data_IF_810038232705
#
_entry.id   IF_810038232705
#
_cell.length_a   1.000
_cell.length_b   1.000
_cell.length_c   1.000
_cell.angle_alpha   90.00
_cell.angle_beta   90.00
_cell.angle_gamma   90.00
#
_symmetry.space_group_name_H-M   'P 1'
#
loop_
_entity.id
_entity.type
_entity.pdbx_description
1 polymer ?
#
# COMPACT_ATOMS: atom_id res chain seq x y z
N UNK A 1 -50.01 -1.54 -10.54
CA UNK A 1 -49.87 -2.89 -9.77
C UNK A 1 -49.14 -3.99 -10.46
N UNK A 2 -47.75 -3.95 -10.02
CA UNK A 2 -47.44 -5.14 -9.00
C UNK A 2 -47.91 -6.32 -9.64
N UNK A 3 -46.80 -7.43 -10.58
CA UNK A 3 -46.89 -8.47 -9.72
C UNK A 3 -45.57 -9.15 -10.70
N UNK A 4 -44.70 -9.70 -9.42
CA UNK A 4 -42.93 -9.91 -9.36
C UNK A 4 -43.61 -11.59 -9.85
N UNK A 5 -42.11 -12.58 -10.91
CA UNK A 5 -41.77 -13.41 -10.28
C UNK A 5 -40.81 -13.99 -11.24
N UNK A 6 -39.45 -13.70 -10.81
CA UNK A 6 -37.99 -14.53 -10.88
C UNK A 6 -38.53 -16.09 -11.82
N UNK A 7 -36.96 -15.95 -12.41
CA UNK A 7 -36.41 -17.15 -12.38
C UNK A 7 -35.65 -18.07 -13.72
N UNK A 8 -34.71 -17.67 -13.60
CA UNK A 8 -33.89 -19.18 -14.15
C UNK A 8 -33.67 -19.20 -15.69
N UNK A 9 -32.71 -18.63 -15.87
CA UNK A 9 -31.66 -19.33 -17.37
C UNK A 9 -30.79 -20.88 -17.14
N UNK A 10 -31.70 -21.64 -17.69
CA UNK A 10 -31.06 -23.20 -17.74
C UNK A 10 -30.03 -22.79 -18.97
N UNK A 11 -29.36 -23.65 -18.22
CA UNK A 11 -27.72 -24.10 -19.39
C UNK A 11 -28.29 -25.28 -19.94
N UNK A 12 -28.42 -25.45 -21.27
CA UNK A 12 -28.77 -26.62 -21.99
C UNK A 12 -27.55 -26.82 -22.31
N UNK A 13 -26.89 -28.51 -21.56
CA UNK A 13 -26.03 -29.47 -22.17
C UNK A 13 -26.91 -30.12 -22.92
N UNK A 14 -26.34 -30.54 -23.95
CA UNK A 14 -26.68 -31.55 -24.66
C UNK A 14 -26.16 -32.62 -24.91
N UNK A 15 -26.68 -33.97 -24.16
CA UNK A 15 -25.57 -35.36 -24.36
C UNK A 15 -26.35 -36.45 -24.81
N UNK A 16 -26.59 -36.97 -25.74
CA UNK A 16 -26.98 -38.01 -26.59
C UNK A 16 -27.10 -39.38 -25.59
N UNK A 17 -27.93 -40.19 -25.13
CA UNK A 17 -28.52 -41.50 -24.39
C UNK A 17 -27.61 -42.68 -25.53
N UNK A 18 -27.10 -43.68 -25.28
CA UNK A 18 -26.63 -44.84 -25.56
C UNK A 18 -25.83 -46.19 -24.03
N UNK A 19 -26.82 -46.68 -23.89
CA UNK A 19 -26.51 -47.87 -23.54
C UNK A 19 -26.29 -47.87 -21.43
N UNK A 20 -27.94 -48.18 -20.96
CA UNK A 20 -28.26 -49.50 -20.58
C UNK A 20 -27.16 -50.07 -18.97
N UNK A 21 -27.16 -49.18 -18.16
CA UNK A 21 -26.78 -50.01 -16.71
C UNK A 21 -27.66 -48.73 -15.56
N UNK A 22 -28.09 -50.03 -15.13
CA UNK A 22 -29.06 -49.61 -13.88
C UNK A 22 -28.33 -49.31 -12.78
N UNK A 23 -28.16 -47.89 -11.87
CA UNK A 23 -27.50 -47.26 -10.95
C UNK A 23 -28.33 -46.56 -10.34
N UNK A 24 -28.72 -46.80 -9.25
CA UNK A 24 -29.11 -46.05 -7.67
C UNK A 24 -29.14 -44.57 -7.62
N UNK A 25 -29.48 -43.97 -7.94
CA UNK A 25 -29.52 -42.81 -7.73
C UNK A 25 -29.36 -42.46 -6.25
N UNK A 26 -28.61 -42.42 -5.43
CA UNK A 26 -27.71 -41.77 -4.13
C UNK A 26 -27.90 -40.57 -4.62
N UNK A 27 -28.71 -39.39 -3.58
CA UNK A 27 -29.05 -38.21 -3.57
C UNK A 27 -27.45 -37.65 -3.15
N UNK A 28 -26.32 -37.15 -3.31
CA UNK A 28 -25.57 -36.68 -2.50
C UNK A 28 -25.73 -35.27 -2.79
N UNK A 29 -26.23 -34.55 -2.48
CA UNK A 29 -26.57 -33.14 -2.03
C UNK A 29 -24.81 -32.91 -1.82
N UNK A 30 -23.84 -32.24 -2.41
CA UNK A 30 -22.10 -32.05 -1.75
C UNK A 30 -22.55 -30.37 -1.62
N UNK A 31 -22.87 -30.27 0.05
CA UNK A 31 -22.78 -28.86 0.30
C UNK A 31 -21.39 -28.53 -0.16
N UNK A 32 -21.02 -27.65 -1.08
CA UNK A 32 -20.01 -26.91 -1.51
C UNK A 32 -19.70 -26.15 0.09
N UNK A 33 -19.03 -26.58 0.49
CA UNK A 33 -18.43 -25.53 2.06
C UNK A 33 -17.31 -25.19 1.32
N UNK A 34 -17.61 -23.81 0.87
CA UNK A 34 -16.31 -23.04 0.66
C UNK A 34 -15.31 -23.38 1.31
N UNK A 35 -14.31 -23.57 1.11
CA UNK A 35 -13.16 -23.73 1.70
C UNK A 35 -12.56 -22.30 2.34
N UNK A 36 -12.07 -22.21 3.67
CA UNK A 36 -11.90 -21.27 4.38
C UNK A 36 -10.84 -20.63 3.73
N UNK A 37 -10.56 -19.62 3.43
CA UNK A 37 -9.65 -18.24 2.43
C UNK A 37 -7.75 -18.97 3.11
N UNK A 38 -7.95 -19.69 2.55
CA UNK A 38 -6.64 -20.35 2.23
C UNK A 38 -5.40 -19.31 2.62
N UNK A 39 -4.50 -19.38 3.62
CA UNK A 39 -3.75 -18.25 3.96
C UNK A 39 -2.55 -17.64 2.71
N UNK A 40 -2.37 -16.42 2.73
CA UNK A 40 -1.35 -16.11 1.27
C UNK A 40 -0.49 -17.35 1.74
N UNK A 41 0.11 -18.05 0.57
CA UNK A 41 1.50 -18.74 0.71
C UNK A 41 2.62 -17.71 0.46
N UNK A 42 3.11 -16.96 1.45
CA UNK A 42 4.59 -16.41 1.73
C UNK A 42 4.91 -17.16 2.91
N UNK A 43 6.51 -17.03 2.55
CA UNK A 43 7.40 -17.67 3.88
C UNK A 43 7.75 -16.69 4.67
N UNK A 44 7.68 -14.75 4.23
CA UNK A 44 8.15 -13.73 5.49
C UNK A 44 6.46 -14.02 5.77
N UNK A 45 5.26 -13.86 5.28
CA UNK A 45 4.57 -13.88 6.22
C UNK A 45 4.36 -14.72 7.56
N UNK A 46 4.45 -16.49 6.92
CA UNK A 46 4.47 -17.38 7.73
C UNK A 46 5.29 -17.22 8.81
N UNK A 47 6.66 -16.55 9.28
CA UNK A 47 7.44 -16.59 9.44
C UNK A 47 7.22 -15.44 10.41
N UNK A 48 6.90 -14.39 10.21
CA UNK A 48 5.98 -13.37 10.74
C UNK A 48 4.93 -13.25 11.24
N UNK A 49 3.71 -13.71 11.30
CA UNK A 49 2.70 -14.24 12.27
C UNK A 49 3.70 -15.52 13.30
N UNK A 50 4.51 -16.22 13.48
CA UNK A 50 4.97 -16.95 14.76
C UNK A 50 5.38 -15.72 15.50
N UNK A 51 6.02 -15.47 15.16
CA UNK A 51 6.83 -13.96 16.06
C UNK A 51 5.50 -13.16 16.46
N UNK A 52 4.51 -12.55 15.86
CA UNK A 52 3.31 -12.09 16.01
C UNK A 52 2.84 -12.32 17.17
N UNK A 53 2.75 -13.82 17.08
CA UNK A 53 1.92 -14.29 17.69
C UNK A 53 2.54 -14.24 19.38
N UNK A 54 3.74 -14.44 19.25
CA UNK A 54 3.73 -14.39 20.92
C UNK A 54 3.85 -13.08 21.52
N UNK A 55 4.21 -12.05 20.54
CA UNK A 55 4.36 -10.51 20.84
C UNK A 55 2.81 -10.21 20.86
N UNK A 56 1.74 -10.64 20.20
CA UNK A 56 0.06 -10.18 20.82
C UNK A 56 -0.21 -10.89 22.55
N UNK A 57 0.12 -12.03 22.79
CA UNK A 57 0.28 -13.32 24.14
C UNK A 57 0.40 -11.75 25.19
N UNK A 58 1.55 -10.83 24.98
CA UNK A 58 2.23 -10.55 26.25
C UNK A 58 1.34 -9.69 26.65
N UNK A 59 0.34 -9.02 25.45
CA UNK A 59 -1.14 -8.69 26.25
C UNK A 59 -0.22 -6.38 25.33
N UNK A 60 -0.74 -5.81 26.87
CA UNK A 60 -0.19 -4.30 26.51
C UNK A 60 1.15 -4.16 27.01
N UNK A 61 2.20 -3.86 25.95
CA UNK A 61 3.69 -3.51 26.44
C UNK A 61 3.39 -2.21 26.53
N UNK A 62 4.68 -1.43 27.34
CA UNK A 62 4.94 -0.53 27.31
C UNK A 62 5.81 0.54 26.27
N UNK A 63 5.09 1.24 25.72
CA UNK A 63 6.31 1.89 24.76
C UNK A 63 8.03 1.54 25.26
N UNK A 64 8.55 1.56 24.11
CA UNK A 64 9.38 1.76 23.85
C UNK A 64 10.82 3.09 23.32
N UNK A 65 9.69 3.81 22.62
CA UNK A 65 10.53 5.17 22.66
C UNK A 65 9.00 6.19 22.42
N UNK A 66 9.50 7.20 23.05
CA UNK A 66 8.07 8.32 22.98
C UNK A 66 7.82 8.75 21.58
N UNK A 67 6.59 8.84 21.30
CA UNK A 67 6.30 9.85 19.97
C UNK A 67 5.54 9.11 19.13
N UNK A 68 4.95 9.76 17.72
CA UNK A 68 4.55 8.80 16.78
C UNK A 68 5.66 7.51 16.28
N UNK A 69 6.53 7.48 16.09
CA UNK A 69 7.28 6.32 15.80
C UNK A 69 7.19 5.36 16.42
N UNK A 70 6.73 5.45 18.11
CA UNK A 70 6.75 4.89 18.91
C UNK A 70 6.65 3.49 18.81
N UNK A 71 5.32 3.04 18.18
CA UNK A 71 4.21 2.02 17.76
C UNK A 71 5.39 1.13 17.11
N UNK A 72 5.75 1.40 15.82
CA UNK A 72 6.68 0.77 14.79
C UNK A 72 7.91 -0.15 15.53
N UNK A 73 8.57 0.76 16.40
CA UNK A 73 10.06 1.21 16.63
C UNK A 73 9.80 -0.52 18.02
N UNK A 74 8.20 0.45 18.65
CA UNK A 74 8.17 -1.00 19.57
C UNK A 74 7.95 -2.56 19.05
N UNK A 75 7.43 -2.82 18.06
CA UNK A 75 6.99 -3.85 17.48
C UNK A 75 8.29 -4.58 16.94
N UNK A 76 8.76 -3.95 15.98
CA UNK A 76 9.78 -4.23 15.38
C UNK A 76 11.02 -4.83 16.51
N UNK A 77 11.15 -3.91 17.68
CA UNK A 77 12.12 -4.72 18.78
C UNK A 77 11.72 -5.64 19.21
N UNK A 78 10.16 -5.62 19.56
CA UNK A 78 9.71 -7.10 20.25
C UNK A 78 9.69 -8.30 18.71
N UNK A 79 9.49 -8.40 17.93
CA UNK A 79 10.39 -9.33 16.93
C UNK A 79 11.30 -9.86 16.66
N UNK A 80 12.05 -9.15 16.89
CA UNK A 80 13.55 -9.00 17.11
C UNK A 80 14.33 -9.17 15.89
N UNK A 81 13.46 -8.00 15.07
CA UNK A 81 14.30 -7.29 13.83
C UNK A 81 15.11 -6.03 14.08
N UNK A 82 16.41 -6.07 13.89
CA UNK A 82 17.43 -5.01 14.05
C UNK A 82 16.90 -4.38 13.42
N UNK A 83 17.42 -3.07 13.77
CA UNK A 83 17.32 -1.55 13.07
C UNK A 83 18.12 -1.82 12.04
N UNK A 84 17.37 -1.75 10.87
CA UNK A 84 18.24 -1.61 9.69
C UNK A 84 17.87 -0.41 8.47
N UNK A 85 18.82 0.13 7.51
CA UNK A 85 18.74 1.36 6.79
C UNK A 85 18.42 0.91 5.21
N UNK A 86 18.20 -0.61 5.22
CA UNK A 86 18.49 -1.28 4.30
C UNK A 86 17.55 -0.31 3.55
N UNK A 87 17.52 -0.52 1.79
CA UNK A 87 16.21 -0.27 1.16
C UNK A 87 15.29 -1.62 1.00
N UNK A 88 15.73 -2.93 0.98
CA UNK A 88 15.07 -4.21 1.28
C UNK A 88 13.87 -4.20 2.71
N UNK A 89 12.50 -4.46 2.46
CA UNK A 89 11.64 -4.59 3.21
C UNK A 89 11.84 -4.81 4.61
N UNK A 90 11.31 -4.60 5.62
CA UNK A 90 11.66 -4.83 6.80
C UNK A 90 12.01 -6.11 7.55
N UNK A 91 11.53 -6.99 6.91
CA UNK A 91 11.25 -8.79 7.39
C UNK A 91 11.61 -9.76 6.66
N UNK A 92 12.53 -10.48 5.88
CA UNK A 92 12.86 -11.24 4.76
C UNK A 92 12.60 -10.28 3.50
N UNK A 93 12.28 -8.87 3.31
CA UNK A 93 11.67 -8.47 1.99
C UNK A 93 10.78 -7.62 1.89
N UNK A 94 9.75 -8.11 3.07
CA UNK A 94 8.22 -7.94 3.40
C UNK A 94 8.33 -6.81 4.42
N UNK A 95 7.77 -5.51 3.80
CA UNK A 95 7.74 -3.99 4.24
C UNK A 95 6.47 -4.16 6.24
N UNK A 96 7.17 -4.00 6.77
CA UNK A 96 6.47 -3.91 8.07
C UNK A 96 5.71 -2.33 8.55
N UNK A 97 4.74 -1.92 8.85
CA UNK A 97 3.83 -1.03 9.38
C UNK A 97 2.82 -1.12 10.02
N UNK A 98 3.32 -0.59 11.28
CA UNK A 98 2.44 -0.76 12.83
C UNK A 98 1.48 0.71 12.85
N UNK A 99 0.20 0.82 13.42
CA UNK A 99 -0.55 2.15 13.35
C UNK A 99 -0.93 1.42 14.68
N UNK A 100 -1.95 2.89 15.13
CA UNK A 100 -2.41 2.89 16.20
C UNK A 100 -4.20 2.49 16.03
N UNK A 101 -4.62 1.79 16.61
CA UNK A 101 -5.87 1.45 16.23
C UNK A 101 -7.40 2.27 16.35
N UNK A 102 -7.12 3.39 17.27
CA UNK A 102 -7.69 4.89 17.79
C UNK A 102 -7.24 6.00 16.14
N UNK A 103 -6.25 5.66 15.75
CA UNK A 103 -6.01 6.75 14.47
C UNK A 103 -7.33 6.40 13.68
N UNK A 104 -8.45 7.25 13.46
CA UNK A 104 -8.98 7.79 12.46
C UNK A 104 -8.47 9.10 11.77
N UNK A 105 -7.64 10.04 12.46
CA UNK A 105 -7.29 10.49 11.27
C UNK A 105 -5.83 10.33 11.26
N UNK A 106 -5.82 9.94 10.30
CA UNK A 106 -4.65 9.81 9.19
C UNK A 106 -3.89 11.39 9.38
N UNK A 107 -2.59 11.18 9.50
CA UNK A 107 -1.88 12.33 8.69
C UNK A 107 -1.61 12.43 7.19
N UNK A 108 -2.55 13.38 6.76
CA UNK A 108 -2.77 13.20 5.13
C UNK A 108 -0.75 13.81 4.67
N UNK A 109 -0.07 14.25 5.22
CA UNK A 109 1.59 15.13 5.86
C UNK A 109 2.48 13.59 5.61
N UNK A 110 1.89 12.53 6.22
CA UNK A 110 3.00 11.72 6.17
C UNK A 110 3.15 11.13 4.83
N UNK A 111 4.21 10.92 4.16
CA UNK A 111 4.30 10.08 2.96
C UNK A 111 5.37 8.99 3.16
N UNK A 112 4.88 7.84 2.43
CA UNK A 112 6.07 6.82 2.01
C UNK A 112 6.76 6.94 0.68
N UNK A 113 8.13 6.61 0.80
CA UNK A 113 8.86 6.05 -0.32
C UNK A 113 8.27 4.82 -1.25
N UNK A 114 7.56 4.94 -2.21
CA UNK A 114 7.34 3.77 -3.17
C UNK A 114 9.00 3.44 -3.77
N UNK A 115 9.40 4.18 -5.06
CA UNK A 115 10.29 3.85 -5.77
C UNK A 115 10.74 5.17 -6.32
N UNK A 116 12.37 5.17 -6.80
CA UNK A 116 12.59 6.06 -7.62
C UNK A 116 12.83 5.80 -8.93
N UNK A 117 12.21 6.32 -9.88
CA UNK A 117 12.31 6.93 -11.76
C UNK A 117 11.82 8.26 -12.17
N UNK A 118 13.46 8.17 -12.91
CA UNK A 118 13.74 9.65 -13.54
C UNK A 118 12.50 9.28 -15.03
N UNK A 119 11.19 10.31 -15.52
CA UNK A 119 10.96 10.51 -16.46
C UNK A 119 11.53 9.98 -17.90
N UNK A 120 11.67 9.63 -19.19
CA UNK A 120 11.71 9.90 -20.49
C UNK A 120 11.56 11.27 -20.33
N UNK A 121 12.60 11.70 -20.53
CA UNK A 121 12.71 13.53 -20.75
C UNK A 121 11.80 14.41 -22.05
N UNK A 122 10.72 15.03 -22.13
CA UNK A 122 11.05 15.28 -23.87
C UNK A 122 10.68 16.85 -24.16
N UNK A 123 11.12 17.22 -23.21
CA UNK A 123 11.17 18.66 -23.38
C UNK A 123 12.86 19.08 -24.00
N UNK A 124 13.55 18.57 -24.34
CA UNK A 124 14.83 18.63 -25.14
C UNK A 124 15.72 19.26 -24.50
N UNK A 125 15.68 19.46 -23.37
CA UNK A 125 16.46 19.83 -21.97
C UNK A 125 17.76 19.04 -21.49
N UNK A 126 18.22 19.43 -20.80
CA UNK A 126 20.04 18.60 -20.01
C UNK A 126 19.58 19.02 -18.41
N UNK A 127 19.20 18.26 -17.83
CA UNK A 127 19.22 18.47 -16.30
C UNK A 127 19.50 19.97 -15.72
N UNK A 128 20.90 20.37 -16.38
CA UNK A 128 21.19 21.72 -15.47
C UNK A 128 20.21 23.30 -16.10
N UNK A 129 20.04 22.56 -17.44
CA UNK A 129 19.21 23.86 -17.85
C UNK A 129 17.80 23.84 -17.34
N UNK A 130 17.48 22.52 -17.06
CA UNK A 130 15.65 22.31 -16.22
C UNK A 130 16.27 23.50 -15.04
N UNK A 131 17.05 23.35 -14.15
CA UNK A 131 17.41 23.41 -12.93
C UNK A 131 17.46 25.08 -12.59
N UNK A 132 18.31 25.78 -14.54
CA UNK A 132 17.98 27.04 -14.41
C UNK A 132 17.12 27.68 -14.92
N UNK A 133 16.00 27.09 -15.88
CA UNK A 133 15.12 27.88 -16.23
C UNK A 133 13.53 27.75 -15.15
N UNK A 134 13.19 26.03 -14.52
CA UNK A 134 12.26 25.58 -13.84
C UNK A 134 12.13 26.01 -12.22
N UNK A 135 13.58 25.79 -11.84
CA UNK A 135 14.30 26.06 -10.61
C UNK A 135 14.23 27.89 -9.97
N UNK A 136 14.88 27.70 -8.91
CA UNK A 136 15.04 28.64 -8.14
C UNK A 136 16.47 28.11 -6.77
N UNK A 137 16.88 29.39 -6.18
CA UNK A 137 17.69 29.34 -5.23
C UNK A 137 17.34 29.51 -4.18
N UNK A 138 18.05 28.17 -4.17
CA UNK A 138 17.32 27.96 -2.42
C UNK A 138 17.93 28.56 -0.97
N UNK A 139 17.78 28.35 0.21
CA UNK A 139 18.40 28.82 0.96
C UNK A 139 19.83 28.79 1.63
N UNK A 140 20.20 28.02 0.75
CA UNK A 140 21.96 27.27 1.02
C UNK A 140 22.72 27.72 -0.34
N UNK A 141 21.73 28.99 -0.79
CA UNK A 141 22.50 29.73 -2.15
C UNK A 141 22.41 28.92 -3.68
N UNK A 142 21.89 27.85 -3.82
CA UNK A 142 22.04 26.81 -5.14
C UNK A 142 21.04 27.40 -5.76
N UNK A 143 20.96 27.03 -7.12
CA UNK A 143 20.51 26.93 -8.03
C UNK A 143 19.63 25.61 -7.83
N UNK A 144 18.87 25.13 -7.75
CA UNK A 144 17.74 24.10 -6.98
C UNK A 144 16.17 23.81 -8.63
N UNK A 145 15.40 23.06 -8.13
CA UNK A 145 14.60 22.29 -8.39
C UNK A 145 14.02 21.17 -7.88
N UNK A 146 13.55 21.77 -6.68
CA UNK A 146 12.90 20.60 -5.46
C UNK A 146 11.51 21.32 -5.77
N UNK A 147 10.58 20.20 -6.16
CA UNK A 147 9.21 20.22 -6.27
C UNK A 147 8.24 19.12 -5.81
N UNK A 148 7.05 19.16 -5.35
CA UNK A 148 6.43 18.28 -5.11
C UNK A 148 5.34 18.28 -6.17
N UNK A 149 4.93 17.50 -6.88
CA UNK A 149 3.65 17.00 -7.97
C UNK A 149 2.81 16.62 -7.34
N UNK A 150 1.72 17.10 -7.60
CA UNK A 150 0.85 15.53 -7.84
C UNK A 150 -0.87 15.98 -9.42
N UNK A 151 -1.39 15.17 -9.25
CA UNK A 151 -2.44 15.31 -10.01
C UNK A 151 -2.62 17.17 -10.36
N UNK A 152 -3.26 17.49 -9.34
CA UNK A 152 -3.69 18.86 -9.23
C UNK A 152 -2.40 20.11 -9.55
N UNK A 153 -2.19 20.84 -9.75
CA UNK A 153 -1.08 21.89 -10.75
C UNK A 153 -1.02 22.62 -9.60
N UNK A 154 0.56 22.66 -8.97
CA UNK A 154 1.38 23.47 -7.80
C UNK A 154 1.57 24.55 -8.46
N UNK A 155 1.58 25.69 -7.53
CA UNK A 155 2.24 26.89 -8.16
C UNK A 155 3.17 27.45 -8.97
N UNK A 156 4.17 26.47 -9.29
CA UNK A 156 4.76 26.14 -9.98
C UNK A 156 4.46 25.42 -12.03
N UNK A 157 3.33 25.52 -11.88
CA UNK A 157 2.18 25.01 -13.12
C UNK A 157 2.89 23.55 -13.42
N UNK A 158 3.62 22.84 -12.35
CA UNK A 158 3.45 21.45 -12.10
C UNK A 158 2.20 20.20 -12.04
N UNK A 159 2.23 19.37 -13.03
CA UNK A 159 0.99 18.97 -12.54
C UNK A 159 1.52 17.12 -13.31
N UNK A 160 0.60 16.25 -12.59
CA UNK A 160 0.59 14.53 -13.28
C UNK A 160 -0.65 14.94 -14.10
N UNK A 161 -0.64 13.66 -15.36
CA UNK A 161 -1.78 14.16 -16.13
C UNK A 161 -1.39 11.95 -16.22
N UNK A 162 -2.51 11.81 -16.22
CA UNK A 162 -3.16 10.27 -16.97
C UNK A 162 -3.54 9.81 -18.30
N UNK A 163 -3.04 9.50 -19.21
CA UNK A 163 -3.55 8.67 -20.34
C UNK A 163 -4.01 7.17 -20.37
N UNK A 164 -4.66 6.47 -20.14
CA UNK A 164 -5.04 5.51 -19.98
C UNK A 164 -5.11 4.72 -21.15
N UNK A 165 -5.62 5.16 -22.52
CA UNK A 165 -5.34 5.04 -24.18
C UNK A 165 -3.80 4.42 -24.25
N UNK A 166 -3.55 5.14 -24.04
CA UNK A 166 -1.68 5.03 -24.12
C UNK A 166 -1.09 4.62 -23.06
N UNK A 167 -1.31 4.62 -22.11
CA UNK A 167 -0.70 3.95 -20.91
C UNK A 167 0.21 4.45 -19.97
N UNK A 168 0.26 5.97 -20.25
CA UNK A 168 1.10 6.85 -19.52
C UNK A 168 1.05 7.62 -18.09
N UNK A 169 1.81 7.82 -17.92
CA UNK A 169 1.77 9.34 -16.93
C UNK A 169 2.59 10.34 -17.29
N UNK A 170 2.56 11.27 -17.54
CA UNK A 170 2.75 12.57 -17.85
C UNK A 170 2.90 14.13 -17.12
N UNK A 171 4.47 14.21 -17.00
CA UNK A 171 4.92 15.25 -16.00
C UNK A 171 4.63 16.76 -17.28
N UNK A 172 3.55 17.48 -16.87
CA UNK A 172 3.25 18.77 -17.65
C UNK A 172 3.44 20.05 -16.47
N UNK A 173 4.18 20.70 -17.37
CA UNK A 173 4.35 22.07 -16.96
C UNK A 173 3.71 23.70 -17.77
N UNK A 174 2.69 24.14 -17.35
CA UNK A 174 1.70 24.98 -17.52
C UNK A 174 1.02 24.42 -19.18
N UNK A 175 0.90 23.62 -18.48
CA UNK A 175 0.02 22.68 -19.72
C UNK A 175 1.05 21.67 -20.57
N UNK A 176 2.20 22.14 -20.60
CA UNK A 176 3.29 21.54 -21.87
C UNK A 176 3.88 20.31 -20.90
N UNK A 177 3.62 19.00 -22.05
CA UNK A 177 4.62 17.46 -21.72
C UNK A 177 6.04 18.04 -21.68
N UNK A 178 6.78 17.73 -20.33
CA UNK A 178 8.10 18.12 -20.56
C UNK A 178 8.65 16.37 -19.84
N UNK A 179 7.89 15.75 -19.44
CA UNK A 179 8.53 14.16 -19.25
C UNK A 179 7.48 13.22 -19.17
N UNK A 180 7.39 11.86 -18.99
CA UNK A 180 6.49 10.66 -19.13
C UNK A 180 7.14 9.45 -18.84
N UNK A 181 6.10 8.44 -18.22
CA UNK A 181 6.62 7.17 -17.57
C UNK A 181 5.19 5.93 -18.32
N UNK A 182 5.75 5.33 -18.96
CA UNK A 182 4.69 4.20 -19.44
C UNK A 182 4.44 3.60 -18.17
N UNK A 183 2.91 2.86 -18.24
CA UNK A 183 2.60 1.76 -16.89
C UNK A 183 3.24 1.07 -17.00
N UNK A 184 3.71 -0.07 -17.87
CA UNK A 184 4.60 -0.99 -18.07
C UNK A 184 6.32 -0.67 -17.09
N UNK A 185 6.75 0.76 -17.29
CA UNK A 185 7.70 0.81 -16.57
C UNK A 185 7.22 1.29 -14.86
N UNK A 186 6.68 1.87 -14.93
CA UNK A 186 6.00 2.09 -13.37
C UNK A 186 5.35 0.71 -12.38
N UNK A 187 4.61 -0.14 -13.27
CA UNK A 187 4.54 -1.47 -12.64
C UNK A 187 5.63 -2.25 -12.54
N UNK A 188 6.77 -2.41 -13.23
CA UNK A 188 7.95 -3.02 -12.87
C UNK A 188 8.90 -2.37 -11.40
N UNK A 189 9.07 -1.41 -11.62
CA UNK A 189 9.60 -0.75 -10.54
C UNK A 189 8.24 -0.71 -8.73
N UNK A 190 7.46 -0.87 -9.30
CA UNK A 190 6.28 -1.26 -8.21
C UNK A 190 6.53 -2.41 -7.76
N UNK A 191 6.87 -3.81 -9.06
CA UNK A 191 6.82 -5.50 -8.77
C UNK A 191 8.60 -5.35 -7.79
N UNK A 192 9.62 -4.36 -8.19
CA UNK A 192 10.88 -4.89 -7.37
C UNK A 192 10.94 -4.24 -6.12
N UNK A 193 9.89 -3.57 -5.36
CA UNK A 193 10.24 -3.09 -4.50
C UNK A 193 8.59 -2.36 -3.52
N UNK A 194 8.34 -3.53 -2.89
CA UNK A 194 7.01 -3.66 -2.08
C UNK A 194 6.22 -4.49 -2.55
N UNK A 195 6.41 -5.70 -3.21
CA UNK A 195 5.70 -6.65 -3.14
C UNK A 195 5.08 -7.25 -2.22
N UNK A 196 4.99 -7.49 -0.69
CA UNK A 196 4.50 -7.76 0.16
C UNK A 196 4.70 -6.79 1.63
N UNK A 197 3.84 -6.42 2.11
CA UNK A 197 3.82 -5.65 3.11
C UNK A 197 2.60 -6.06 4.26
N UNK A 198 3.09 -6.24 5.33
CA UNK A 198 1.96 -6.32 6.66
C UNK A 198 1.70 -5.17 7.62
N UNK A 199 0.12 -4.89 7.85
CA UNK A 199 -0.31 -3.65 8.40
C UNK A 199 -0.85 -4.26 9.56
N UNK A 200 0.19 -4.34 10.77
CA UNK A 200 -0.39 -4.23 12.55
C UNK A 200 -1.00 -3.27 13.08
N UNK A 201 -2.17 -3.46 13.69
CA UNK A 201 -2.99 -2.22 14.26
C UNK A 201 -3.12 -2.90 15.70
N UNK A 202 -2.74 -1.91 16.65
CA UNK A 202 -2.34 -2.06 17.73
C UNK A 202 -3.20 -1.05 18.95
N UNK A 203 -4.01 -1.51 19.85
CA UNK A 203 -4.99 -0.93 20.50
C UNK A 203 -4.26 -0.18 21.83
N UNK A 204 -4.11 1.14 22.43
CA UNK A 204 -3.53 1.78 23.12
C UNK A 204 -4.32 2.14 24.04
N UNK A 205 -3.25 2.41 25.09
CA UNK A 205 -3.73 3.25 26.34
C UNK A 205 -2.09 3.78 26.71
N UNK A 206 -2.39 4.69 27.44
CA UNK A 206 -1.75 5.74 28.58
C UNK A 206 -1.02 6.93 27.51
N UNK A 207 -0.19 7.64 27.81
CA UNK A 207 0.20 8.80 26.52
C UNK A 207 1.81 8.59 26.90
N UNK A 208 2.67 9.37 26.03
CA UNK A 208 4.00 9.77 26.44
C UNK A 208 5.04 8.68 26.80
N UNK A 209 5.63 8.86 27.81
CA UNK A 209 6.61 7.60 27.91
C UNK A 209 5.87 6.26 28.54
N UNK A 210 4.38 6.69 29.22
CA UNK A 210 3.54 5.37 29.46
C UNK A 210 2.58 4.87 28.46
N UNK A 211 2.88 5.20 27.59
CA UNK A 211 1.95 4.78 26.49
C UNK A 211 2.19 3.09 26.25
N UNK A 212 0.97 2.43 26.59
CA UNK A 212 0.98 1.13 26.55
C UNK A 212 0.67 0.60 24.69
N UNK A 213 1.08 -0.48 23.92
CA UNK A 213 0.85 -0.67 22.86
C UNK A 213 0.36 -2.33 22.99
N UNK A 214 -1.23 -3.02 22.58
CA UNK A 214 -1.32 -4.21 22.31
C UNK A 214 -1.68 -4.42 20.82
N UNK A 215 -0.93 -5.05 20.45
CA UNK A 215 -0.70 -5.56 19.03
C UNK A 215 -1.58 -6.39 18.78
N UNK A 216 -3.30 -6.33 18.01
CA UNK A 216 -3.76 -7.69 17.54
C UNK A 216 -3.80 -8.24 16.38
N UNK A 217 -4.14 -6.87 15.36
CA UNK A 217 -4.29 -6.94 14.52
C UNK A 217 -3.55 -6.94 13.24
N UNK A 218 -3.73 -7.85 12.12
CA UNK A 218 -2.59 -7.87 11.06
C UNK A 218 -3.42 -8.54 9.55
N UNK A 219 -3.11 -7.00 9.03
CA UNK A 219 -3.33 -7.36 7.74
C UNK A 219 -2.01 -7.61 6.69
N UNK A 220 -2.21 -8.09 5.92
CA UNK A 220 -1.43 -8.69 4.66
C UNK A 220 -1.93 -8.14 3.43
N UNK A 221 -0.85 -7.39 2.44
CA UNK A 221 -0.90 -7.25 1.53
C UNK A 221 0.04 -6.86 0.77
N UNK A 222 -0.39 -7.78 -0.82
CA UNK A 222 0.45 -8.04 -1.89
C UNK A 222 -0.03 -7.89 -3.12
N UNK A 223 0.69 -7.89 -4.23
CA UNK A 223 0.81 -7.78 -5.52
C UNK A 223 0.34 -6.61 -5.91
N UNK A 224 1.88 -5.35 -5.58
CA UNK A 224 0.78 -4.06 -6.00
C UNK A 224 0.46 -3.89 -7.27
N UNK A 225 -0.33 -3.24 -7.62
CA UNK A 225 -1.06 -3.01 -9.14
C UNK A 225 -0.56 -1.54 -9.38
N UNK A 226 -0.14 -1.52 -10.85
CA UNK A 226 -0.15 -0.08 -11.33
C UNK A 226 -1.40 0.39 -11.84
N UNK A 227 -2.75 -0.09 -12.21
CA UNK A 227 -3.60 0.20 -11.94
C UNK A 227 -4.18 1.06 -11.06
N UNK A 228 -4.04 0.21 -9.66
CA UNK A 228 -4.07 0.80 -8.52
C UNK A 228 -3.38 2.25 -8.36
N UNK A 229 -1.67 2.34 -8.85
CA UNK A 229 -1.29 3.10 -8.26
C UNK A 229 -1.74 4.66 -9.42
N UNK A 230 -2.21 4.20 -10.75
CA UNK A 230 -2.72 5.65 -11.56
C UNK A 230 -3.89 6.11 -10.66
N UNK A 231 -5.01 5.46 -10.23
CA UNK A 231 -6.17 5.85 -9.84
C UNK A 231 -5.88 6.46 -8.53
N UNK A 232 -4.66 6.20 -7.63
CA UNK A 232 -4.04 7.02 -6.27
C UNK A 232 -3.50 8.55 -6.80
N UNK A 233 -2.85 8.04 -8.44
CA UNK A 233 -2.15 9.29 -8.97
C UNK A 233 -3.32 10.35 -9.05
N UNK A 234 -4.21 10.08 -9.80
CA UNK A 234 -5.72 10.87 -10.52
C UNK A 234 -6.23 11.19 -8.87
N UNK A 235 -6.17 11.15 -7.75
CA UNK A 235 -6.60 10.89 -6.69
C UNK A 235 -6.22 12.40 -5.81
N UNK A 236 -4.58 12.32 -6.08
CA UNK A 236 -3.55 13.33 -5.88
C UNK A 236 -2.99 12.37 -4.29
N UNK A 237 -3.11 11.20 -4.26
CA UNK A 237 -2.48 10.41 -3.14
C UNK A 237 -1.16 10.48 -3.16
N UNK A 238 -0.47 9.96 -4.38
CA UNK A 238 0.50 9.60 -5.46
C UNK A 238 1.39 11.02 -5.26
N UNK A 239 2.26 11.37 -4.69
CA UNK A 239 3.45 12.74 -5.08
C UNK A 239 4.62 12.49 -5.79
N UNK A 240 5.10 12.97 -7.33
CA UNK A 240 6.42 12.97 -7.50
C UNK A 240 7.43 14.19 -6.36
N UNK A 241 8.09 13.69 -6.36
CA UNK A 241 9.27 14.70 -5.92
C UNK A 241 10.28 14.85 -6.90
N UNK A 242 10.81 16.14 -7.61
CA UNK A 242 11.65 16.66 -8.20
C UNK A 242 12.77 17.00 -7.15
N UNK A 243 13.85 16.38 -7.73
CA UNK A 243 15.03 16.38 -6.16
C UNK A 243 16.44 17.12 -7.06
N UNK A 244 17.05 18.06 -7.64
CA UNK A 244 18.28 17.80 -8.52
C UNK A 244 18.76 19.74 -8.28
N UNK A 245 19.87 20.00 -7.95
CA UNK A 245 20.88 20.96 -7.77
C UNK A 245 21.99 21.51 -8.59
N UNK A 246 22.21 22.10 -8.93
CA UNK A 246 23.58 22.23 -9.42
C UNK A 246 24.40 22.62 -8.55
N UNK A 247 25.96 21.69 -8.45
CA UNK A 247 26.53 21.29 -8.29
C UNK A 247 27.79 22.83 -8.05
N UNK A 248 28.68 22.64 -7.12
CA UNK A 248 29.74 24.16 -7.29
C UNK A 248 30.75 23.61 -8.29
N UNK A 249 30.79 22.47 -9.18
CA UNK A 249 31.22 22.60 -10.34
C UNK A 249 30.60 22.85 -11.51
N UNK A 250 29.46 23.08 -11.69
CA UNK A 250 28.40 23.55 -12.82
C UNK A 250 27.55 22.25 -13.43
N UNK A 251 27.78 20.50 -12.41
CA UNK A 251 27.03 19.85 -13.01
C UNK A 251 25.92 19.47 -12.60
N UNK A 252 24.59 19.19 -12.68
CA UNK A 252 23.46 19.07 -11.86
C UNK A 252 24.10 17.59 -10.91
N UNK A 253 23.15 17.80 -9.71
CA UNK A 253 22.96 16.89 -9.09
C UNK A 253 22.00 16.40 -8.97
N UNK A 254 21.41 15.37 -9.40
CA UNK A 254 19.77 14.30 -9.37
C UNK A 254 19.88 13.99 -8.66
N UNK A 255 19.16 13.93 -7.34
CA UNK A 255 19.23 12.66 -6.16
C UNK A 255 17.64 11.51 -6.72
N UNK A 256 17.38 11.55 -7.42
CA UNK A 256 16.03 10.82 -8.33
C UNK A 256 15.20 11.28 -8.07
N UNK A 257 14.23 11.54 -9.00
CA UNK A 257 12.96 11.43 -8.82
C UNK A 257 12.17 10.18 -8.20
N UNK A 258 11.42 10.75 -7.33
CA UNK A 258 10.83 9.83 -6.17
C UNK A 258 9.09 10.22 -6.36
N UNK A 259 8.97 8.68 -6.80
CA UNK A 259 7.29 8.63 -6.31
C UNK A 259 6.79 8.26 -4.86
N UNK A 260 6.19 8.85 -4.33
CA UNK A 260 5.59 8.50 -3.07
C UNK A 260 4.25 8.43 -3.08
N UNK A 261 3.45 8.15 -1.94
CA UNK A 261 2.10 7.75 -1.37
C UNK A 261 1.88 8.39 -0.45
N UNK A 262 0.85 8.65 0.13
CA UNK A 262 0.20 8.83 1.49
C UNK A 262 0.25 7.89 2.15
N UNK A 263 1.24 7.81 3.38
CA UNK A 263 1.49 6.18 4.01
C UNK A 263 -0.14 5.52 4.22
N UNK A 264 -1.14 6.43 4.53
CA UNK A 264 -2.91 5.87 4.87
C UNK A 264 -3.02 5.58 3.84
N UNK A 265 -2.49 5.40 2.47
CA UNK A 265 -3.57 5.40 1.55
C UNK A 265 -2.47 4.03 1.16
N UNK A 266 -1.37 3.41 1.50
CA UNK A 266 -0.83 2.55 0.62
C UNK A 266 -1.28 1.18 0.65
N UNK A 267 -1.85 0.70 1.26
CA UNK A 267 -3.17 -0.35 1.52
C UNK A 267 -3.98 -0.11 0.06
N UNK A 268 -4.37 0.47 -0.18
CA UNK A 268 -4.76 0.91 -1.91
C UNK A 268 -4.09 0.44 -2.89
N UNK A 269 -2.62 0.30 -3.19
CA UNK A 269 -1.99 -0.16 -3.90
C UNK A 269 -2.03 -1.77 -4.18
N UNK A 270 -2.08 -2.50 -3.54
CA UNK A 270 -2.32 -3.84 -3.53
C UNK A 270 -3.92 -4.31 -4.03
N UNK A 271 -3.39 -5.21 -4.50
CA UNK A 271 -4.99 -6.23 -5.60
C UNK A 271 -5.05 -7.15 -4.48
N UNK A 272 -3.85 -7.67 -3.47
CA UNK A 272 -4.48 -8.83 -2.56
C UNK A 272 -4.44 -7.55 -1.21
N UNK A 273 -5.67 -8.31 -0.63
CA UNK A 273 -5.31 -7.69 0.93
C UNK A 273 -6.02 -9.34 1.68
N UNK A 274 -5.20 -9.64 3.00
CA UNK A 274 -6.28 -10.67 3.92
C UNK A 274 -5.78 -10.64 5.21
N UNK A 275 -6.86 -10.16 5.85
CA UNK A 275 -6.64 -10.21 7.37
C UNK A 275 -6.36 -11.49 7.84
N UNK A 276 -5.10 -11.45 8.19
CA UNK A 276 -4.58 -12.65 8.89
C UNK A 276 -4.79 -12.96 10.56
N UNK A 277 -4.81 -11.66 11.27
CA UNK A 277 -5.35 -11.62 12.58
C UNK A 277 -6.43 -10.65 12.79
N UNK A 278 -7.61 -11.06 13.23
CA UNK A 278 -8.90 -9.96 12.83
C UNK A 278 -8.83 -9.56 14.44
N UNK A 279 -9.25 -8.91 15.03
CA UNK A 279 -9.45 -7.80 16.28
C UNK A 279 -10.92 -9.05 16.85
N UNK A 280 -10.44 -9.81 17.93
CA UNK A 280 -11.72 -10.40 18.22
C UNK A 280 -13.17 -9.71 19.00
N UNK A 281 -14.21 -10.10 18.29
CA UNK A 281 -15.39 -9.10 18.60
C UNK A 281 -15.16 -9.44 20.09
N UNK A 282 -15.86 -8.66 20.89
CA UNK A 282 -15.95 -8.61 22.24
C UNK A 282 -17.25 -8.68 22.70
N UNK A 283 -18.01 -9.09 21.91
CA UNK A 283 -19.38 -8.74 22.22
C UNK A 283 -19.94 -10.36 22.16
N UNK A 284 -19.31 -11.38 22.18
CA UNK A 284 -20.28 -12.73 22.59
C UNK A 284 -20.04 -13.14 23.88
N UNK A 285 -20.26 -12.11 24.78
CA UNK A 285 -20.13 -12.65 26.55
C UNK A 285 -21.14 -12.04 27.58
N UNK A 286 -22.26 -11.68 27.10
CA UNK A 286 -22.63 -11.26 27.92
C UNK A 286 -24.73 -12.01 27.39
N UNK A 287 -24.74 -12.57 27.51
CA UNK A 287 -26.15 -13.62 27.90
C UNK A 287 -26.15 -14.33 29.11
N UNK A 288 -25.71 -13.75 30.15
CA UNK A 288 -26.37 -14.26 31.23
C UNK A 288 -27.56 -15.24 31.45
N UNK A 289 -27.59 -16.83 32.30
CA UNK A 289 -28.22 -17.41 32.42
C UNK A 289 -28.98 -16.15 33.54
N UNK A 290 -30.55 -16.54 33.62
CA UNK A 290 -31.07 -16.15 34.68
C UNK A 290 -32.54 -16.29 33.87
N UNK A 291 -33.27 -17.48 34.07
CA UNK A 291 -34.82 -17.48 34.42
C UNK A 291 -35.22 -18.67 34.79
N UNK A 292 -35.19 -18.50 36.40
CA UNK A 292 -35.58 -19.66 37.22
C UNK A 292 -37.06 -19.40 37.13
#
# INVERSE_FOLDING_TARGET
>A
LMNTVQGRAVVLVLAMVLNGYSLSLCDERTSLSAAPPQQPSSPALNAFLKRFDEVSQQGFVKTLRSGSTGVGYTLETLLGIPENNSSRGDFMGMEIKAYRDAETEFDDHEKMNLFLKEPTWTDGRRSVDRIRDYGYVDSNGRNAWYQSVTFNENQSGLRLSVDHSTQRVTLLRNGRPIGDWTFAVLEGRLQEKHSETVFVAARTRGTGADEQFHFRTVTYCAKPSVERLVNLIEAGDVILELRMHIKPTGGARNHGTAFRVRKHRLVDLYAVQHRCRPAEDTNKGASSSNQK
#
